data_IF_828047420146
#
_entry.id   IF_828047420146
#
_cell.length_a   1.000
_cell.length_b   1.000
_cell.length_c   1.000
_cell.angle_alpha   90.00
_cell.angle_beta   90.00
_cell.angle_gamma   90.00
#
_symmetry.space_group_name_H-M   'P 1'
#
loop_
_entity.id
_entity.type
_entity.pdbx_description
1 polymer ?
#
# COMPACT_ATOMS: atom_id res chain seq x y z
N UNK A 1 3.97 11.87 11.61
CA UNK A 1 3.52 10.67 11.77
C UNK A 1 3.46 9.68 10.57
N UNK A 2 4.26 8.35 11.27
CA UNK A 2 4.53 7.22 10.27
C UNK A 2 3.52 6.80 9.95
N UNK A 3 3.47 5.50 8.51
CA UNK A 3 2.01 5.11 8.34
C UNK A 3 1.67 4.57 8.83
N UNK A 4 3.01 3.54 9.65
CA UNK A 4 2.65 2.34 10.78
C UNK A 4 1.71 2.82 12.01
N UNK A 5 1.70 4.38 12.27
CA UNK A 5 1.50 4.86 13.56
C UNK A 5 -0.61 5.15 12.75
N UNK A 6 -0.44 5.52 12.06
CA UNK A 6 -2.45 5.45 11.73
C UNK A 6 -2.75 3.97 11.42
N UNK A 7 -2.07 2.88 11.12
CA UNK A 7 -2.23 2.00 10.69
C UNK A 7 -3.02 1.02 12.07
N UNK A 8 -2.13 1.74 13.23
CA UNK A 8 -2.72 1.29 14.91
C UNK A 8 -3.45 1.86 14.84
N UNK A 9 -3.71 3.28 14.70
CA UNK A 9 -4.84 3.34 15.77
C UNK A 9 -6.07 3.33 14.57
N UNK A 10 -5.78 2.81 13.40
CA UNK A 10 -7.07 2.30 12.57
C UNK A 10 -7.51 0.85 13.14
N UNK A 11 -6.42 -0.31 13.62
CA UNK A 11 -6.63 -1.49 14.06
C UNK A 11 -7.19 -1.32 15.28
N UNK A 12 -7.19 -0.88 16.44
CA UNK A 12 -7.57 -0.35 17.53
C UNK A 12 -9.14 0.21 17.31
N UNK A 13 -9.46 0.88 16.27
CA UNK A 13 -11.12 1.32 16.31
C UNK A 13 -11.39 0.32 15.34
N UNK A 14 -11.14 -0.33 15.05
CA UNK A 14 -11.49 -1.54 14.13
C UNK A 14 -12.03 -2.65 15.09
N UNK A 15 -11.15 -3.05 16.09
CA UNK A 15 -11.11 -4.36 17.02
C UNK A 15 -12.25 -3.42 18.35
N UNK A 16 -12.68 -2.13 18.52
CA UNK A 16 -13.32 -1.73 19.05
C UNK A 16 -14.33 -1.51 18.40
N UNK A 17 -15.16 -2.42 17.33
CA UNK A 17 -16.31 -2.56 16.65
C UNK A 17 -16.54 -1.55 15.49
N UNK A 18 -15.81 -0.26 15.19
CA UNK A 18 -16.29 1.02 14.57
C UNK A 18 -16.19 0.53 12.97
N UNK A 19 -16.83 1.38 12.09
CA UNK A 19 -16.56 1.58 10.60
C UNK A 19 -15.97 1.91 10.01
N UNK A 20 -15.32 1.57 9.32
CA UNK A 20 -14.31 3.14 8.69
C UNK A 20 -15.03 4.26 8.00
N UNK A 21 -16.34 4.24 8.04
CA UNK A 21 -17.23 5.56 7.90
C UNK A 21 -16.88 6.21 9.60
N UNK A 22 -17.02 5.82 10.52
CA UNK A 22 -16.66 6.38 11.89
C UNK A 22 -15.49 6.39 11.90
N UNK A 23 -14.62 5.46 11.52
CA UNK A 23 -13.29 5.75 11.88
C UNK A 23 -12.73 7.33 11.21
N UNK A 24 -12.67 7.47 9.98
CA UNK A 24 -12.29 8.37 9.02
C UNK A 24 -12.35 10.34 9.35
N UNK A 25 -13.82 10.27 10.47
CA UNK A 25 -13.88 11.78 11.07
C UNK A 25 -13.26 11.78 12.54
N UNK A 26 -12.92 10.79 13.02
CA UNK A 26 -12.44 10.62 13.95
C UNK A 26 -11.13 11.13 14.23
N UNK A 27 -10.31 10.27 12.60
CA UNK A 27 -8.94 10.24 12.46
C UNK A 27 -8.89 12.03 11.85
N UNK A 28 -10.05 12.42 11.00
CA UNK A 28 -9.50 13.69 10.12
C UNK A 28 -10.04 14.97 11.74
N UNK A 29 -10.65 14.44 12.14
CA UNK A 29 -10.64 15.55 13.92
C UNK A 29 -9.22 15.54 14.55
N UNK A 30 -8.61 14.82 14.55
CA UNK A 30 -7.19 14.02 15.17
C UNK A 30 -6.04 14.77 14.53
N UNK A 31 -6.05 14.71 12.96
CA UNK A 31 -4.95 14.54 12.09
C UNK A 31 -5.04 16.15 11.17
N UNK A 32 -6.06 16.06 10.88
CA UNK A 32 -6.64 17.10 10.10
C UNK A 32 -5.90 17.11 9.06
N UNK A 33 -5.06 18.12 8.04
CA UNK A 33 -4.64 17.76 6.73
C UNK A 33 -3.88 16.48 6.71
N UNK A 34 -3.04 15.84 7.75
CA UNK A 34 -2.07 14.74 8.10
C UNK A 34 -2.77 13.35 7.73
N UNK A 35 -4.59 13.96 8.26
CA UNK A 35 -5.30 12.58 8.17
C UNK A 35 -5.35 11.39 6.81
N UNK A 36 -4.86 10.06 6.84
CA UNK A 36 -5.41 9.14 6.04
C UNK A 36 -6.67 9.32 4.98
N UNK A 37 -6.39 9.28 3.51
CA UNK A 37 -7.57 9.33 3.12
C UNK A 37 -8.68 8.24 3.84
N UNK A 38 -9.96 8.01 3.52
CA UNK A 38 -11.04 7.24 3.42
C UNK A 38 -11.04 6.05 2.72
N UNK A 39 -10.36 6.04 1.41
CA UNK A 39 -10.21 4.59 0.72
C UNK A 39 -8.73 4.28 1.26
N UNK A 40 -7.48 4.81 2.08
CA UNK A 40 -6.58 4.33 3.05
C UNK A 40 -7.13 3.62 3.75
N UNK A 41 -8.56 4.36 4.79
CA UNK A 41 -9.33 3.78 6.18
C UNK A 41 -9.83 2.29 5.91
N UNK A 42 -10.65 2.48 4.98
CA UNK A 42 -11.40 1.39 4.28
C UNK A 42 -10.17 -0.01 3.90
N UNK A 43 -9.59 0.56 3.17
CA UNK A 43 -8.27 -0.95 2.86
C UNK A 43 -7.83 -1.26 4.26
N UNK A 44 -6.80 -0.45 4.92
CA UNK A 44 -6.54 -1.23 6.18
C UNK A 44 -7.70 -1.67 7.31
N UNK A 45 -8.95 -1.19 7.36
CA UNK A 45 -9.91 -1.72 8.53
C UNK A 45 -10.33 -3.26 7.57
N UNK A 46 -10.51 -3.48 6.29
CA UNK A 46 -10.44 -4.56 5.58
C UNK A 46 -9.38 -5.91 5.79
N UNK A 47 -8.33 -5.22 5.53
CA UNK A 47 -6.75 -6.22 5.91
C UNK A 47 -7.16 -6.57 7.53
N UNK A 48 -7.23 -5.56 8.63
CA UNK A 48 -7.47 -5.92 10.22
C UNK A 48 -8.56 -6.85 10.04
N UNK A 49 -9.69 -7.11 9.63
CA UNK A 49 -11.42 -7.51 9.35
C UNK A 49 -10.76 -9.19 9.57
N UNK A 50 -9.58 -9.12 8.15
CA UNK A 50 -9.09 -10.55 7.53
C UNK A 50 -8.19 -11.12 8.28
N UNK A 51 -8.19 -10.74 9.95
CA UNK A 51 -7.02 -11.87 10.16
C UNK A 51 -5.62 -10.80 10.42
N UNK A 52 -5.22 -9.88 9.21
CA UNK A 52 -4.11 -9.32 9.27
C UNK A 52 -3.47 -8.46 10.65
N UNK A 53 -2.23 -9.21 11.13
CA UNK A 53 -1.56 -8.45 12.48
C UNK A 53 -0.79 -7.66 12.10
N UNK A 54 0.48 -7.43 10.76
CA UNK A 54 1.35 -6.65 10.41
C UNK A 54 1.48 -4.94 10.03
N UNK A 55 1.56 -4.47 10.06
CA UNK A 55 1.19 -2.82 9.83
C UNK A 55 1.92 -2.44 8.74
N UNK A 56 3.08 -2.97 8.11
CA UNK A 56 4.19 -2.84 7.15
C UNK A 56 3.22 -3.20 5.77
N UNK A 57 3.46 -2.38 4.83
CA UNK A 57 3.16 -2.99 3.54
C UNK A 57 3.38 -4.12 2.97
N UNK A 58 3.09 -5.29 2.25
CA UNK A 58 3.34 -6.44 1.78
C UNK A 58 4.57 -6.42 0.32
N UNK A 59 5.78 -7.18 0.73
CA UNK A 59 6.35 -6.53 -0.70
C UNK A 59 5.82 -6.61 -2.05
N UNK A 60 6.37 -5.72 -2.45
CA UNK A 60 5.60 -5.31 -3.55
C UNK A 60 6.70 -5.86 -4.83
N UNK A 61 5.64 -6.90 -5.54
CA UNK A 61 6.19 -7.39 -6.57
C UNK A 61 6.36 -6.25 -7.83
N UNK A 62 7.76 -6.08 -7.76
CA UNK A 62 8.14 -4.80 -8.90
C UNK A 62 8.01 -5.68 -10.76
N UNK A 63 7.81 -4.67 -11.20
CA UNK A 63 8.16 -5.67 -12.73
C UNK A 63 9.32 -5.58 -12.55
N UNK A 64 9.05 -7.53 -13.20
CA UNK A 64 10.62 -8.29 -13.59
C UNK A 64 11.12 -7.16 -14.76
N UNK A 65 12.07 -7.06 -14.50
CA UNK A 65 13.57 -6.42 -15.38
C UNK A 65 13.49 -7.40 -16.84
N UNK A 66 12.59 -7.92 -17.76
CA UNK A 66 12.60 -8.18 -18.50
C UNK A 66 13.27 -8.45 -19.82
N UNK A 67 13.50 -6.62 -19.68
CA UNK A 67 13.92 -5.66 -20.69
C UNK A 67 15.53 -5.93 -20.11
N UNK A 68 16.40 -5.90 -19.52
CA UNK A 68 17.74 -6.32 -19.38
C UNK A 68 18.05 -7.93 -19.41
N UNK A 69 17.18 -8.95 -20.35
CA UNK A 69 17.65 -10.33 -20.61
C UNK A 69 18.93 -9.97 -21.15
N UNK A 70 20.06 -11.26 -21.27
CA UNK A 70 21.23 -11.38 -22.16
C UNK A 70 20.24 -11.31 -24.11
N UNK A 71 18.72 -12.59 -23.87
CA UNK A 71 18.50 -12.34 -25.05
C UNK A 71 17.80 -11.37 -25.40
N UNK A 72 17.54 -10.03 -24.79
CA UNK A 72 17.01 -9.06 -25.16
C UNK A 72 18.23 -8.04 -25.71
N UNK A 73 18.94 -7.90 -24.89
CA UNK A 73 20.26 -7.13 -25.26
C UNK A 73 20.82 -7.57 -26.57
N UNK A 74 21.25 -9.30 -26.23
CA UNK A 74 21.34 -9.83 -28.19
C UNK A 74 20.83 -9.06 -29.62
N UNK A 75 19.23 -9.66 -28.99
CA UNK A 75 18.55 -8.96 -29.99
C UNK A 75 18.00 -7.45 -30.20
N UNK A 76 18.33 -6.62 -29.87
CA UNK A 76 18.46 -5.22 -29.95
C UNK A 76 19.96 -4.66 -30.44
N UNK A 77 20.82 -5.70 -30.12
CA UNK A 77 22.03 -5.26 -30.67
C UNK A 77 22.10 -5.63 -32.32
N UNK A 78 22.20 -6.96 -32.42
CA UNK A 78 21.56 -7.33 -33.58
C UNK A 78 20.45 -6.53 -34.67
N UNK A 79 19.81 -6.61 -34.30
CA UNK A 79 19.01 -5.53 -35.06
C UNK A 79 19.67 -3.67 -35.71
N UNK A 80 20.40 -3.14 -35.29
CA UNK A 80 21.41 -2.35 -34.95
C UNK A 80 22.40 -2.35 -35.20
N UNK A 81 22.95 -3.46 -35.87
CA UNK A 81 23.92 -3.86 -37.12
C UNK A 81 22.86 -4.10 -38.11
N UNK A 82 22.39 -4.63 -38.06
CA UNK A 82 21.91 -5.19 -39.15
C UNK A 82 21.29 -3.50 -40.24
N UNK A 83 21.52 -2.46 -39.96
CA UNK A 83 21.00 -1.29 -40.43
C UNK A 83 22.19 -0.42 -41.14
#
# INVERSE_FOLDING_TARGET
MEKIEYRAVIKLFVLDGLTPTEIHPKLLKVYEDASPSLSTVKKWAALFNSGRTSFQDDPREGCPKTATTLQNIQQVHDMVLDD
#
